data_IF_231911962800
#
_entry.id   IF_231911962800
#
_cell.length_a   1.000
_cell.length_b   1.000
_cell.length_c   1.000
_cell.angle_alpha   90.00
_cell.angle_beta   90.00
_cell.angle_gamma   90.00
#
_symmetry.space_group_name_H-M   'P 1'
#
loop_
_entity.id
_entity.type
_entity.pdbx_description
1 polymer ?
#
# COMPACT_ATOMS: atom_id res chain seq x y z
N UNK A 1 11.74 6.49 -25.20
CA UNK A 1 11.18 6.48 -22.94
C UNK A 1 11.50 7.81 -22.37
N UNK A 2 10.19 8.52 -22.76
CA UNK A 2 10.74 9.93 -21.61
C UNK A 2 10.61 9.51 -20.08
N UNK A 3 11.24 9.13 -19.34
CA UNK A 3 11.62 9.67 -18.34
C UNK A 3 10.71 10.66 -17.56
N UNK A 4 9.61 10.10 -16.96
CA UNK A 4 8.74 11.21 -16.00
C UNK A 4 9.59 11.52 -15.17
N UNK A 5 10.06 12.72 -15.18
CA UNK A 5 10.64 13.52 -14.07
C UNK A 5 9.47 13.71 -12.72
N UNK A 6 10.29 12.80 -12.06
CA UNK A 6 8.99 12.78 -10.50
C UNK A 6 9.36 14.27 -10.26
N UNK A 7 8.12 14.65 -9.84
CA UNK A 7 8.08 16.63 -8.87
C UNK A 7 8.98 16.37 -7.87
N UNK A 8 9.84 16.75 -7.18
CA UNK A 8 10.45 16.59 -5.99
C UNK A 8 9.20 17.32 -5.21
N UNK A 9 9.32 16.12 -3.98
CA UNK A 9 8.21 15.97 -2.65
C UNK A 9 8.50 17.70 -2.06
N UNK A 10 7.50 18.40 -2.26
CA UNK A 10 7.64 20.26 -1.32
C UNK A 10 7.85 20.13 -0.05
N UNK A 11 7.41 19.12 1.10
CA UNK A 11 6.95 18.91 2.08
C UNK A 11 7.69 17.31 2.69
N UNK A 12 8.57 17.88 3.75
CA UNK A 12 9.28 16.61 4.16
C UNK A 12 8.20 15.91 5.40
N UNK A 13 6.96 16.71 5.61
CA UNK A 13 6.19 16.36 6.31
C UNK A 13 4.70 15.96 6.00
N UNK A 14 3.93 15.07 6.48
CA UNK A 14 2.71 14.94 6.11
C UNK A 14 1.86 16.32 6.42
N UNK A 15 1.26 16.55 5.52
CA UNK A 15 0.31 17.87 6.33
C UNK A 15 -1.31 17.24 5.55
N UNK A 16 -2.54 18.14 6.00
CA UNK A 16 -3.63 17.91 5.63
C UNK A 16 -3.91 17.90 4.43
N UNK A 17 -3.33 18.57 3.40
CA UNK A 17 -3.27 19.49 1.95
C UNK A 17 -2.76 17.62 1.17
N UNK A 18 -2.42 16.62 2.15
CA UNK A 18 -1.94 15.14 1.39
C UNK A 18 -3.25 14.51 1.16
N UNK A 19 -4.29 14.86 2.02
CA UNK A 19 -5.56 13.96 2.54
C UNK A 19 -6.35 14.64 1.30
N UNK A 20 -6.09 16.08 0.70
CA UNK A 20 -7.15 16.39 0.02
C UNK A 20 -7.46 16.37 -1.47
N UNK A 21 -6.72 15.08 -1.58
CA UNK A 21 -7.13 14.74 -3.48
C UNK A 21 -6.28 15.33 -4.30
N UNK A 22 -5.52 16.38 -3.95
CA UNK A 22 -4.93 17.32 -5.16
C UNK A 22 -3.87 17.49 -5.27
N UNK A 23 -2.47 18.38 -5.79
CA UNK A 23 -1.57 18.09 -6.18
C UNK A 23 -0.26 17.84 -5.15
N UNK A 24 -0.73 18.06 -4.13
CA UNK A 24 0.32 17.36 -2.55
C UNK A 24 -0.17 16.02 -2.24
N UNK A 25 -1.52 15.39 -2.44
CA UNK A 25 -1.91 14.00 -2.60
C UNK A 25 -1.01 13.33 -3.98
N UNK A 26 -1.07 13.69 -5.36
CA UNK A 26 -0.79 12.87 -5.89
C UNK A 26 0.93 13.52 -6.37
N UNK A 27 1.65 14.14 -5.72
CA UNK A 27 2.70 13.98 -5.80
C UNK A 27 3.69 13.21 -4.19
N UNK A 28 3.12 12.79 -3.61
CA UNK A 28 3.16 12.06 -2.23
C UNK A 28 3.20 10.67 -3.15
N UNK A 29 1.97 10.09 -4.03
CA UNK A 29 1.64 8.98 -4.51
C UNK A 29 2.79 8.57 -5.64
N UNK A 30 3.28 9.69 -6.44
CA UNK A 30 4.10 9.51 -7.19
C UNK A 30 5.40 9.63 -6.78
N UNK A 31 5.98 10.20 -6.01
CA UNK A 31 7.30 10.14 -5.00
C UNK A 31 7.24 9.06 -4.12
N UNK A 32 6.31 8.52 -3.56
CA UNK A 32 7.05 7.64 -2.27
C UNK A 32 6.20 6.42 -2.86
N UNK A 33 4.87 6.19 -2.86
CA UNK A 33 3.94 4.86 -3.23
C UNK A 33 4.80 4.12 -4.79
N UNK A 34 4.25 4.80 -5.30
CA UNK A 34 4.64 4.34 -6.35
C UNK A 34 6.10 3.58 -6.80
N UNK A 35 7.38 4.11 -6.11
CA UNK A 35 8.48 3.80 -6.43
C UNK A 35 8.55 2.42 -5.55
N UNK A 36 7.70 2.64 -4.36
CA UNK A 36 7.82 1.04 -3.36
C UNK A 36 6.45 0.35 -3.80
N UNK A 37 5.67 0.06 -4.69
CA UNK A 37 4.96 -0.65 -4.91
C UNK A 37 4.45 -0.84 -6.71
N UNK A 38 5.22 0.12 -7.49
CA UNK A 38 5.38 -0.25 -8.82
C UNK A 38 4.16 0.87 -9.30
N UNK A 39 3.95 1.26 -10.55
CA UNK A 39 3.36 2.07 -11.67
C UNK A 39 2.13 1.94 -11.46
N UNK A 40 1.01 2.25 -11.01
CA UNK A 40 -0.14 2.50 -11.53
C UNK A 40 -0.97 3.01 -12.71
N UNK A 41 -1.44 2.37 -12.81
CA UNK A 41 -2.45 3.46 -14.07
C UNK A 41 -2.63 4.70 -14.24
N UNK A 42 -3.48 5.05 -12.55
CA UNK A 42 -3.37 6.19 -12.66
C UNK A 42 -5.12 6.44 -11.85
N UNK A 43 -5.50 5.13 -12.39
CA UNK A 43 -7.44 5.08 -12.07
C UNK A 43 -7.61 4.66 -10.55
N UNK A 44 -8.64 4.95 -10.05
CA UNK A 44 -9.39 4.84 -8.80
C UNK A 44 -9.21 3.34 -8.36
N UNK A 45 -9.45 2.61 -9.14
CA UNK A 45 -9.29 0.77 -9.35
C UNK A 45 -8.09 0.47 -9.60
N UNK A 46 -7.91 -0.91 -8.86
CA UNK A 46 -7.08 -1.86 -9.34
C UNK A 46 -7.41 -2.68 -10.21
N UNK A 47 -6.76 -3.56 -11.48
CA UNK A 47 -7.06 -4.19 -12.35
C UNK A 47 -6.16 -5.73 -12.02
N UNK A 48 -6.89 -6.37 -11.63
CA UNK A 48 -6.25 -7.39 -11.53
C UNK A 48 -7.18 -8.53 -12.51
N UNK A 49 -5.38 -9.91 -13.30
CA UNK A 49 -5.36 -10.82 -14.33
C UNK A 49 -6.28 -11.82 -12.94
N UNK A 50 -7.59 -12.45 -13.94
CA UNK A 50 -8.16 -13.91 -13.01
C UNK A 50 -7.50 -14.76 -13.65
N UNK A 51 -6.49 -14.83 -14.26
CA UNK A 51 -5.58 -16.41 -14.94
C UNK A 51 -5.30 -17.02 -13.46
N UNK A 52 -4.97 -16.53 -12.58
CA UNK A 52 -4.62 -17.65 -11.54
C UNK A 52 -5.80 -18.07 -10.49
N UNK A 53 -6.79 -17.67 -10.78
CA UNK A 53 -8.87 -18.32 -10.26
C UNK A 53 -9.19 -18.83 -11.54
N UNK A 54 -8.90 -18.90 -12.51
CA UNK A 54 -9.08 -19.25 -13.66
C UNK A 54 -9.35 -21.34 -13.39
N UNK A 55 -8.79 -21.85 -12.30
CA UNK A 55 -9.09 -23.14 -12.64
C UNK A 55 -10.22 -23.56 -11.96
N UNK A 56 -10.63 -25.07 -12.32
CA UNK A 56 -11.91 -25.53 -11.93
C UNK A 56 -11.57 -25.67 -10.39
N UNK A 57 -13.02 -25.36 -9.40
CA UNK A 57 -12.92 -25.92 -8.18
C UNK A 57 -11.81 -24.55 -7.50
N UNK A 58 -11.32 -23.60 -8.09
CA UNK A 58 -11.20 -22.93 -7.22
C UNK A 58 -11.74 -22.06 -6.37
N UNK A 59 -11.40 -21.46 -5.12
CA UNK A 59 -12.23 -20.57 -4.20
C UNK A 59 -11.34 -19.59 -3.86
N UNK A 60 -11.86 -17.98 -3.40
CA UNK A 60 -10.78 -16.92 -3.17
C UNK A 60 -11.61 -17.22 -1.81
N UNK A 61 -10.41 -16.87 -1.30
CA UNK A 61 -10.27 -16.50 0.09
C UNK A 61 -9.54 -14.54 0.10
N UNK A 62 -10.47 -14.25 0.85
CA UNK A 62 -10.02 -12.50 1.41
C UNK A 62 -10.24 -12.37 3.00
N UNK A 63 -9.19 -11.67 2.99
CA UNK A 63 -8.80 -10.96 5.12
C UNK A 63 -8.76 -9.55 4.40
N UNK A 64 -8.90 -9.01 5.56
CA UNK A 64 -8.58 -7.55 5.59
C UNK A 64 -8.57 -7.37 7.22
N UNK A 65 -7.06 -6.70 7.71
CA UNK A 65 -6.86 -5.97 9.28
C UNK A 65 -6.57 -4.63 9.41
N UNK A 66 -6.31 -3.97 10.20
CA UNK A 66 -5.95 -2.78 10.43
C UNK A 66 -4.81 -2.73 11.54
N UNK A 67 -3.52 -2.26 11.26
CA UNK A 67 -2.65 -2.35 12.42
C UNK A 67 -2.45 -0.68 13.05
N UNK A 68 -1.81 -0.80 14.19
CA UNK A 68 -1.88 0.79 15.00
C UNK A 68 -0.43 0.05 16.07
N UNK A 69 0.80 0.71 15.68
CA UNK A 69 1.26 0.53 16.72
C UNK A 69 2.74 1.82 16.84
N UNK A 70 3.02 2.00 18.12
CA UNK A 70 3.73 2.56 18.54
C UNK A 70 4.70 2.84 19.05
N UNK A 71 6.03 3.27 19.26
CA UNK A 71 6.89 3.73 17.98
C UNK A 71 6.55 3.14 16.33
N UNK A 72 5.96 3.81 15.46
CA UNK A 72 5.96 3.18 14.14
C UNK A 72 7.38 1.64 13.58
N UNK A 73 8.64 2.22 13.81
CA UNK A 73 9.67 1.50 13.70
C UNK A 73 9.86 0.79 15.23
N UNK A 74 10.29 -0.07 15.46
CA UNK A 74 10.49 -0.97 16.56
C UNK A 74 11.82 -2.06 16.04
N UNK A 75 12.62 -2.50 17.29
CA UNK A 75 13.55 -3.74 17.25
C UNK A 75 12.75 -5.09 16.18
N UNK A 76 13.57 -4.93 15.63
CA UNK A 76 13.18 -6.72 14.64
C UNK A 76 12.02 -6.04 13.72
N UNK A 77 11.49 -5.15 13.57
CA UNK A 77 10.28 -4.45 12.36
C UNK A 77 10.02 -2.93 12.25
N UNK A 78 8.94 -2.84 11.75
CA UNK A 78 8.04 -1.58 11.67
C UNK A 78 6.31 -1.91 11.42
N UNK A 79 5.88 -0.96 11.12
CA UNK A 79 4.36 -1.46 11.13
C UNK A 79 3.91 -1.98 9.61
N UNK A 80 4.50 -1.74 8.54
CA UNK A 80 4.74 -2.01 6.94
C UNK A 80 4.48 -3.59 7.52
N UNK A 81 5.81 -3.91 7.90
CA UNK A 81 6.37 -4.91 8.45
C UNK A 81 5.41 -5.88 8.85
N UNK A 82 4.66 -5.55 10.02
CA UNK A 82 3.81 -5.97 11.25
C UNK A 82 2.80 -6.14 10.12
N UNK A 83 1.95 -5.40 9.35
CA UNK A 83 0.77 -5.18 8.50
C UNK A 83 0.90 -6.54 7.51
N UNK A 84 1.96 -6.51 6.55
CA UNK A 84 2.34 -7.70 5.86
C UNK A 84 2.38 -8.96 6.05
N UNK A 85 2.72 -8.90 7.24
CA UNK A 85 2.96 -10.76 7.78
C UNK A 85 1.88 -11.14 8.92
N UNK A 86 1.37 -9.80 9.41
CA UNK A 86 -0.08 -10.42 9.97
C UNK A 86 -1.60 -10.55 9.08
N UNK A 87 -1.36 -10.10 7.62
CA UNK A 87 -2.47 -10.26 6.86
C UNK A 87 -2.31 -11.95 6.31
N UNK A 88 -0.81 -11.60 5.54
CA UNK A 88 -0.70 -13.05 5.50
C UNK A 88 -0.80 -14.12 6.55
N UNK A 89 -0.24 -14.21 7.33
CA UNK A 89 -0.60 -14.70 8.42
C UNK A 89 -2.08 -15.27 8.32
N UNK A 90 -3.25 -14.69 7.85
CA UNK A 90 -4.55 -15.09 7.81
C UNK A 90 -4.71 -15.90 6.99
N UNK A 91 -4.02 -15.98 5.99
CA UNK A 91 -4.68 -16.54 4.45
C UNK A 91 -4.00 -17.78 4.86
N UNK A 92 -2.75 -17.68 5.22
CA UNK A 92 -1.69 -19.24 5.29
C UNK A 92 -2.16 -20.12 6.63
N UNK A 93 -3.06 -19.61 7.52
CA UNK A 93 -3.91 -20.25 8.33
C UNK A 93 -5.34 -20.93 7.98
N UNK A 94 -5.87 -20.36 7.30
CA UNK A 94 -6.73 -20.81 6.20
C UNK A 94 -6.21 -21.86 5.17
N UNK A 95 -4.84 -21.87 5.07
CA UNK A 95 -4.32 -22.48 3.65
C UNK A 95 -4.83 -21.49 2.12
N UNK A 96 -4.82 -20.42 2.24
CA UNK A 96 -4.93 -19.55 1.48
C UNK A 96 -3.36 -19.37 0.65
N UNK A 97 -3.03 -19.34 -0.48
CA UNK A 97 -1.73 -18.69 -1.23
C UNK A 97 -2.06 -17.47 -1.35
N UNK A 98 -1.56 -16.19 -0.89
CA UNK A 98 -1.48 -14.65 -0.99
C UNK A 98 -0.98 -14.68 -2.42
N UNK A 99 -2.25 -13.73 -3.16
CA UNK A 99 -1.94 -13.35 -4.70
C UNK A 99 -2.01 -11.75 -4.57
N UNK A 100 -2.62 -11.04 -3.80
CA UNK A 100 -2.67 -9.51 -4.15
C UNK A 100 -2.65 -9.16 -2.75
N UNK A 101 -2.62 -7.64 -2.10
CA UNK A 101 -2.26 -6.99 -0.66
C UNK A 101 -2.92 -5.98 -1.71
N UNK A 102 -3.72 -5.50 -0.95
CA UNK A 102 -4.52 -4.06 -0.96
C UNK A 102 -4.16 -3.28 0.69
N UNK A 103 -3.28 -1.81 0.53
CA UNK A 103 -2.83 -1.21 1.62
C UNK A 103 -4.16 -0.15 1.49
N UNK A 104 -3.78 0.08 3.16
CA UNK A 104 -4.50 1.89 3.47
C UNK A 104 -4.32 2.10 4.35
N UNK A 105 -3.36 3.57 4.11
CA UNK A 105 -2.82 4.31 4.63
C UNK A 105 -3.35 5.81 6.28
N UNK A 106 -3.70 5.81 6.88
CA UNK A 106 -4.18 6.76 7.98
C UNK A 106 -2.91 7.21 8.54
N UNK A 107 -2.12 8.47 7.86
CA UNK A 107 -1.23 9.01 8.33
C UNK A 107 -1.62 10.20 9.10
N UNK A 108 -1.13 10.04 9.71
CA UNK A 108 -1.09 11.80 10.99
C UNK A 108 -0.11 12.95 10.66
N UNK A 109 -0.93 13.90 10.80
CA UNK A 109 -0.46 15.46 10.42
C UNK A 109 1.41 15.51 11.25
N UNK A 110 1.95 15.69 10.10
CA UNK A 110 3.45 16.11 10.86
C UNK A 110 4.56 14.94 10.64
N UNK A 111 3.92 13.96 10.96
CA UNK A 111 4.75 12.42 10.05
C UNK A 111 6.11 12.93 9.40
N UNK A 112 7.20 12.72 9.87
CA UNK A 112 8.19 12.66 7.97
C UNK A 112 7.48 11.45 7.30
N UNK A 113 7.60 12.02 6.07
CA UNK A 113 7.88 11.20 4.51
C UNK A 113 8.88 11.00 4.18
#
# INVERSE_FOLDING_TARGET
MNAIAFGALRDSHVTLSHGGGGKAMADLIETVFFPAFGPSSGEDQARLTADALCEPGARLALTTDSFVVTPLEFPGGDIGKLAVCGTVNDLAVGGARPLWLSAAFILEEGGEI
#
